data_IF_634076038647
#
_entry.id   IF_634076038647
#
_cell.length_a   1.000
_cell.length_b   1.000
_cell.length_c   1.000
_cell.angle_alpha   90.00
_cell.angle_beta   90.00
_cell.angle_gamma   90.00
#
_symmetry.space_group_name_H-M   'P 1'
#
loop_
_entity.id
_entity.type
_entity.pdbx_description
1 polymer ?
#
# COMPACT_ATOMS: atom_id res chain seq x y z
N UNK A 1 2.85 35.63 -2.17
CA UNK A 1 2.71 35.06 -0.84
C UNK A 1 1.29 35.12 -0.77
N UNK A 2 1.36 33.33 -0.08
CA UNK A 2 0.16 32.70 -0.45
C UNK A 2 -0.02 31.53 0.44
N UNK A 3 0.13 31.90 1.96
CA UNK A 3 0.60 30.27 2.70
C UNK A 3 -0.42 28.76 2.09
N UNK A 4 -0.18 28.00 1.88
CA UNK A 4 -0.16 26.62 1.88
C UNK A 4 -0.34 26.36 3.37
N UNK A 5 -1.18 26.77 4.28
CA UNK A 5 -1.09 26.46 5.60
C UNK A 5 -0.87 24.71 5.82
N UNK A 6 0.72 24.37 6.82
CA UNK A 6 1.08 22.88 6.50
C UNK A 6 -0.13 22.53 7.65
N UNK A 7 -0.40 21.27 6.95
CA UNK A 7 -1.31 20.63 7.89
C UNK A 7 -0.39 20.14 9.13
N UNK A 8 -0.21 20.61 10.40
CA UNK A 8 1.05 19.54 10.97
C UNK A 8 2.27 20.63 11.59
N UNK A 9 2.32 22.31 11.53
CA UNK A 9 4.11 22.81 11.92
C UNK A 9 3.17 22.93 13.38
N UNK A 10 3.11 22.67 14.57
CA UNK A 10 3.36 23.49 15.89
C UNK A 10 4.10 22.85 16.89
N UNK A 11 5.11 23.89 16.90
CA UNK A 11 6.00 23.36 17.93
C UNK A 11 5.93 22.57 18.89
N UNK A 12 5.31 21.39 19.43
CA UNK A 12 4.88 20.40 20.58
C UNK A 12 6.14 19.63 20.21
N UNK A 13 6.51 18.46 20.89
CA UNK A 13 6.37 17.06 20.84
C UNK A 13 6.44 16.52 19.39
N UNK A 14 7.28 15.94 19.07
CA UNK A 14 6.88 15.26 17.80
C UNK A 14 6.45 14.36 18.13
N UNK A 15 5.17 13.29 17.44
CA UNK A 15 4.55 12.18 17.90
C UNK A 15 5.28 10.86 17.34
N UNK A 16 5.21 10.18 18.68
CA UNK A 16 5.84 8.76 18.77
C UNK A 16 5.29 7.82 18.02
N UNK A 17 6.03 7.19 16.71
CA UNK A 17 5.51 5.50 15.97
C UNK A 17 6.26 4.32 16.71
N UNK A 18 5.51 3.37 16.90
CA UNK A 18 6.17 2.18 16.85
C UNK A 18 6.18 1.75 15.13
N UNK A 19 7.40 1.43 14.76
CA UNK A 19 7.29 0.52 13.91
C UNK A 19 7.43 -0.82 13.49
N UNK A 20 6.78 -1.35 12.98
CA UNK A 20 6.52 -2.74 12.53
C UNK A 20 6.86 -2.88 11.52
N UNK A 21 7.88 -4.21 11.07
CA UNK A 21 8.27 -4.57 9.80
C UNK A 21 9.13 -5.85 9.55
N UNK A 22 8.40 -7.11 8.65
CA UNK A 22 8.66 -7.86 8.71
C UNK A 22 10.06 -9.02 8.08
N UNK A 23 10.57 -8.08 6.84
CA UNK A 23 12.30 -7.75 6.79
C UNK A 23 12.50 -6.60 6.33
N UNK A 24 14.05 -6.26 7.01
CA UNK A 24 14.71 -4.67 5.95
C UNK A 24 15.58 -5.15 5.23
N UNK A 25 15.43 -4.99 3.94
CA UNK A 25 16.39 -5.17 3.12
C UNK A 25 16.36 -4.50 1.89
N UNK A 26 16.92 -4.32 0.73
CA UNK A 26 17.42 -3.47 -0.26
C UNK A 26 15.63 -3.63 -0.96
N UNK A 27 15.29 -2.30 -1.23
CA UNK A 27 13.85 -2.91 -1.60
C UNK A 27 12.99 -3.09 -1.23
N UNK A 28 13.31 -3.76 0.38
CA UNK A 28 11.62 -3.97 0.90
C UNK A 28 10.86 -2.75 0.78
N UNK A 29 9.56 -3.63 1.35
CA UNK A 29 8.54 -1.84 1.93
C UNK A 29 8.89 -1.58 3.05
N UNK A 30 9.89 -2.62 4.04
CA UNK A 30 10.15 -1.83 5.26
C UNK A 30 11.17 -1.23 5.49
N UNK A 31 12.15 -1.64 4.50
CA UNK A 31 13.28 -0.64 4.17
C UNK A 31 13.10 0.63 4.02
N UNK A 32 11.92 1.28 2.51
CA UNK A 32 11.33 2.26 2.17
C UNK A 32 10.89 3.17 3.34
N UNK A 33 9.97 2.71 3.70
CA UNK A 33 9.45 3.21 4.90
C UNK A 33 10.03 3.82 6.23
N UNK A 34 11.40 2.64 6.16
CA UNK A 34 12.24 2.82 8.00
C UNK A 34 13.11 4.00 7.58
N UNK A 35 13.43 3.82 6.65
CA UNK A 35 14.56 4.85 6.02
C UNK A 35 14.01 6.42 6.09
N UNK A 36 12.64 6.53 5.44
CA UNK A 36 12.00 7.54 4.92
C UNK A 36 11.31 8.49 6.37
N UNK A 37 10.68 7.62 7.10
CA UNK A 37 10.09 7.87 8.83
C UNK A 37 12.03 8.33 9.34
N UNK A 38 12.86 7.85 9.88
CA UNK A 38 13.85 7.86 10.50
C UNK A 38 14.72 9.11 9.88
N UNK A 39 14.91 9.39 8.32
CA UNK A 39 15.76 10.09 8.11
C UNK A 39 15.10 11.19 7.28
N UNK A 40 14.13 10.77 6.43
CA UNK A 40 13.53 12.19 5.09
C UNK A 40 13.38 11.66 3.75
N UNK A 41 13.26 12.41 3.19
CA UNK A 41 13.49 11.90 1.62
C UNK A 41 12.61 13.24 0.63
N UNK A 42 13.42 13.48 -0.61
CA UNK A 42 13.40 14.16 -1.58
C UNK A 42 11.66 13.97 -2.21
N UNK A 43 11.01 15.06 -2.05
CA UNK A 43 9.86 15.34 -2.70
C UNK A 43 9.79 16.57 -3.02
N UNK A 44 9.01 16.84 -4.30
CA UNK A 44 8.33 18.06 -4.86
C UNK A 44 9.94 18.98 -4.80
N UNK A 45 11.21 18.37 -5.51
CA UNK A 45 12.29 19.22 -5.76
C UNK A 45 13.09 19.81 -4.07
N UNK A 46 12.53 19.32 -2.85
CA UNK A 46 12.97 19.49 -2.24
C UNK A 46 12.84 18.33 -0.75
N UNK A 47 13.71 18.14 0.07
CA UNK A 47 14.61 17.06 1.77
C UNK A 47 13.01 18.35 2.09
N UNK A 48 12.44 16.59 2.69
CA UNK A 48 11.09 16.56 3.59
C UNK A 48 11.66 16.09 4.54
N UNK A 49 11.41 16.62 6.08
CA UNK A 49 11.72 16.18 7.19
C UNK A 49 10.92 15.44 7.93
N UNK A 50 10.99 14.17 8.52
CA UNK A 50 10.06 13.61 9.62
C UNK A 50 9.23 14.30 10.73
N UNK A 51 7.87 14.19 9.81
CA UNK A 51 7.03 14.33 10.94
C UNK A 51 6.37 14.16 12.22
N UNK A 52 7.56 12.74 12.63
CA UNK A 52 7.49 11.66 13.69
C UNK A 52 8.25 11.44 14.23
N UNK A 53 8.74 11.13 15.08
CA UNK A 53 9.94 10.08 15.83
C UNK A 53 9.43 8.49 15.51
N UNK A 54 10.57 7.74 15.43
CA UNK A 54 10.49 6.17 15.78
C UNK A 54 10.91 6.13 16.99
N UNK A 55 10.22 5.61 18.10
CA UNK A 55 9.86 5.58 19.40
C UNK A 55 10.81 3.84 19.69
N UNK A 56 10.40 3.00 18.59
CA UNK A 56 11.18 1.39 18.86
C UNK A 56 10.65 0.98 17.10
N UNK A 57 10.98 0.06 17.31
CA UNK A 57 11.37 -0.75 15.81
C UNK A 57 11.02 -2.34 16.30
N UNK A 58 10.09 -3.08 15.64
CA UNK A 58 9.75 -4.81 16.00
C UNK A 58 10.03 -5.09 14.29
N UNK A 59 11.43 -6.16 14.34
CA UNK A 59 11.67 -6.50 12.81
C UNK A 59 11.64 -8.45 13.22
N UNK A 60 10.83 -8.96 11.98
CA UNK A 60 10.46 -10.60 12.38
C UNK A 60 11.51 -11.17 12.04
N UNK A 61 12.16 -11.34 10.89
CA UNK A 61 12.91 -11.56 10.19
C UNK A 61 14.47 -10.81 9.62
N UNK A 62 15.40 -11.58 9.84
CA UNK A 62 16.48 -11.21 9.41
C UNK A 62 17.80 -11.68 8.39
N UNK A 63 17.40 -11.90 6.82
CA UNK A 63 17.91 -12.68 6.10
C UNK A 63 19.38 -12.60 5.92
N UNK A 64 19.82 -13.87 5.90
CA UNK A 64 21.01 -14.14 6.01
C UNK A 64 21.92 -13.52 4.80
N UNK A 65 21.21 -13.07 3.86
CA UNK A 65 22.00 -12.05 2.98
C UNK A 65 21.18 -10.93 2.48
N UNK A 66 22.13 -10.01 3.00
CA UNK A 66 21.39 -8.52 2.08
C UNK A 66 20.25 -8.09 3.71
N UNK A 67 20.46 -8.52 4.61
CA UNK A 67 19.99 -7.89 6.01
C UNK A 67 20.19 -6.59 6.15
N UNK A 68 19.78 -5.50 6.10
CA UNK A 68 19.85 -4.08 6.59
C UNK A 68 19.17 -3.72 7.94
N UNK A 69 18.45 -4.58 8.65
CA UNK A 69 17.96 -4.27 9.13
C UNK A 69 18.71 -4.21 11.17
N UNK A 70 19.95 -4.61 11.10
CA UNK A 70 20.45 -4.19 12.62
C UNK A 70 21.56 -3.02 11.99
N UNK A 71 22.04 -2.63 10.87
CA UNK A 71 22.21 -1.68 10.19
C UNK A 71 21.70 0.10 10.61
N UNK A 72 20.36 -0.26 9.76
CA UNK A 72 20.00 0.74 10.00
C UNK A 72 19.25 1.28 11.76
N UNK A 73 18.60 -0.01 12.55
CA UNK A 73 18.69 0.58 13.87
C UNK A 73 19.70 1.26 13.91
N UNK A 74 21.17 1.15 14.35
CA UNK A 74 22.46 1.25 14.60
C UNK A 74 22.97 2.87 13.88
N UNK A 75 21.92 3.03 12.92
CA UNK A 75 22.50 4.36 12.02
C UNK A 75 21.81 5.83 12.44
N UNK A 76 20.47 4.57 13.08
CA UNK A 76 19.60 6.09 13.25
C UNK A 76 19.24 6.20 14.56
N UNK A 77 20.22 5.26 15.58
CA UNK A 77 19.58 5.19 17.25
C UNK A 77 18.49 4.73 17.82
N UNK A 78 18.14 3.89 16.86
CA UNK A 78 16.87 3.06 17.04
C UNK A 78 16.93 1.94 18.02
N UNK A 79 15.46 1.19 18.81
CA UNK A 79 15.57 0.17 19.34
C UNK A 79 14.90 -0.88 19.21
N UNK A 80 15.30 -2.04 18.72
CA UNK A 80 14.60 -2.99 18.34
C UNK A 80 14.14 -4.03 19.65
N UNK A 81 13.15 -4.03 19.69
CA UNK A 81 12.23 -5.04 20.59
C UNK A 81 12.04 -6.25 19.81
N UNK A 82 11.71 -7.54 21.11
CA UNK A 82 11.41 -8.47 20.62
C UNK A 82 10.62 -9.38 20.33
N UNK A 83 9.07 -8.16 20.41
CA UNK A 83 7.79 -8.65 20.40
C UNK A 83 7.02 -6.54 20.00
N UNK A 84 5.83 -7.78 19.53
CA UNK A 84 4.94 -6.45 18.94
C UNK A 84 4.08 -5.58 20.33
N UNK A 85 4.22 -6.21 21.60
CA UNK A 85 3.69 -5.80 22.49
C UNK A 85 4.92 -4.84 23.30
N UNK A 86 6.13 -5.11 23.09
CA UNK A 86 7.04 -4.34 24.08
C UNK A 86 7.58 -3.32 23.06
N UNK A 87 7.23 -3.49 21.51
CA UNK A 87 7.34 -2.21 20.71
C UNK A 87 6.19 -0.99 21.25
N UNK A 88 5.28 -1.45 21.06
CA UNK A 88 4.29 -1.09 21.60
C UNK A 88 4.18 0.04 22.73
N UNK A 89 4.79 -1.33 23.95
CA UNK A 89 4.74 -0.60 25.39
C UNK A 89 6.28 -0.25 25.65
N UNK A 90 6.87 -0.16 24.63
CA UNK A 90 8.37 -0.04 25.39
C UNK A 90 9.11 -0.68 26.22
N UNK A 91 8.27 -1.63 26.67
CA UNK A 91 8.57 -2.46 27.63
C UNK A 91 7.73 -2.22 29.16
N UNK A 92 7.18 -1.14 29.09
CA UNK A 92 5.93 -0.60 30.04
C UNK A 92 4.76 -1.37 30.40
N UNK A 93 4.18 -2.38 29.41
CA UNK A 93 3.59 -3.20 29.62
C UNK A 93 2.17 -2.12 29.35
N UNK A 94 1.96 -1.10 29.12
CA UNK A 94 1.03 -0.17 28.26
C UNK A 94 1.64 0.67 27.78
N UNK A 95 0.76 0.72 26.81
CA UNK A 95 0.70 1.53 25.35
C UNK A 95 1.12 3.30 25.46
N UNK A 96 2.75 2.99 24.84
CA UNK A 96 3.53 4.26 25.34
C UNK A 96 3.80 5.07 24.58
N UNK A 97 3.37 5.00 22.86
CA UNK A 97 3.34 5.10 21.92
C UNK A 97 2.20 6.08 20.96
N UNK A 98 2.31 6.86 20.16
CA UNK A 98 1.90 7.95 19.73
C UNK A 98 0.20 7.06 18.35
N UNK A 99 1.59 6.50 17.64
CA UNK A 99 0.50 5.70 16.47
C UNK A 99 1.36 4.65 16.17
N UNK A 100 0.92 3.74 15.21
CA UNK A 100 1.74 2.32 14.70
C UNK A 100 1.67 2.58 13.51
N UNK A 101 2.56 1.84 12.61
CA UNK A 101 3.30 1.61 10.86
C UNK A 101 3.71 0.08 10.98
N UNK A 102 2.71 -0.53 10.71
CA UNK A 102 2.87 -1.77 9.96
C UNK A 102 3.10 -1.86 8.60
N UNK A 103 4.52 -2.04 8.42
CA UNK A 103 4.56 -2.76 7.57
C UNK A 103 5.05 -4.30 6.87
N UNK A 104 3.95 -5.18 7.40
CA UNK A 104 3.81 -6.51 6.97
C UNK A 104 4.28 -6.86 4.97
N UNK A 105 5.21 -6.98 4.68
CA UNK A 105 5.30 -7.10 3.33
C UNK A 105 7.19 -7.66 3.13
N UNK A 106 6.97 -8.62 2.35
CA UNK A 106 7.92 -9.73 2.15
C UNK A 106 8.39 -10.25 3.33
N UNK A 107 9.43 -10.70 3.68
CA UNK A 107 9.71 -12.47 4.37
C UNK A 107 9.68 -13.42 3.51
N UNK A 108 9.80 -14.63 4.25
CA UNK A 108 9.63 -16.24 4.39
C UNK A 108 8.42 -16.52 5.12
N UNK A 109 7.14 -16.22 4.46
CA UNK A 109 5.55 -16.79 4.90
C UNK A 109 4.75 -17.80 4.54
N UNK A 110 4.10 -18.38 4.78
CA UNK A 110 3.12 -19.75 4.00
C UNK A 110 2.52 -19.00 2.79
N UNK A 111 2.15 -19.81 1.96
CA UNK A 111 1.19 -19.38 0.61
C UNK A 111 0.20 -20.11 0.81
N UNK A 112 -0.98 -19.84 0.62
CA UNK A 112 -2.23 -20.60 0.34
C UNK A 112 -2.30 -21.11 -1.29
N UNK A 113 -3.60 -21.98 -1.47
CA UNK A 113 -4.08 -22.72 -2.71
C UNK A 113 -4.10 -21.72 -3.99
N UNK A 114 -4.49 -20.22 -3.24
CA UNK A 114 -4.74 -19.30 -4.33
C UNK A 114 -3.36 -18.31 -4.93
N UNK A 115 -2.52 -19.01 -4.01
CA UNK A 115 -1.05 -18.20 -4.81
C UNK A 115 -0.65 -17.33 -3.84
N UNK A 116 -1.28 -16.70 -3.13
CA UNK A 116 -1.58 -15.37 -1.93
C UNK A 116 -0.20 -15.84 -0.65
N UNK A 117 0.87 -14.85 -0.20
CA UNK A 117 1.76 -15.08 0.57
C UNK A 117 1.15 -15.04 1.87
N UNK A 118 0.75 -15.56 3.02
CA UNK A 118 0.04 -15.35 4.13
C UNK A 118 1.02 -14.30 4.64
N UNK A 119 0.95 -12.70 4.42
CA UNK A 119 1.77 -12.40 5.31
C UNK A 119 0.70 -11.75 6.60
N UNK A 120 1.81 -11.42 7.67
CA UNK A 120 1.36 -11.44 9.51
C UNK A 120 0.38 -10.20 9.03
N UNK A 121 -0.68 -9.14 8.43
CA UNK A 121 -0.72 -8.14 9.01
C UNK A 121 -2.12 -8.05 9.46
N UNK A 122 -2.75 -9.39 9.56
CA UNK A 122 -4.10 -9.21 10.40
C UNK A 122 -3.32 -9.98 11.70
N UNK A 123 -2.91 -10.50 12.21
CA UNK A 123 -2.15 -11.00 13.27
C UNK A 123 -1.43 -10.43 14.12
N UNK A 124 -0.58 -9.33 13.54
CA UNK A 124 -0.26 -8.18 13.95
C UNK A 124 -0.75 -7.12 14.29
N UNK A 125 -1.76 -6.54 13.63
CA UNK A 125 -2.94 -5.52 13.79
C UNK A 125 -4.05 -6.56 14.95
N UNK A 126 -3.92 -7.91 15.29
CA UNK A 126 -4.68 -8.21 16.25
C UNK A 126 -3.61 -7.99 17.72
N UNK A 127 -2.50 -8.08 17.78
CA UNK A 127 -1.30 -7.85 18.49
C UNK A 127 -1.71 -6.38 19.22
N UNK A 128 -1.84 -4.99 18.64
CA UNK A 128 -2.21 -4.26 18.44
C UNK A 128 -3.26 -3.57 19.45
N UNK A 129 -4.21 -4.38 18.95
CA UNK A 129 -5.73 -4.48 19.40
C UNK A 129 -5.37 -4.76 21.09
N UNK A 130 -5.27 -6.24 21.43
CA UNK A 130 -4.55 -6.74 22.73
C UNK A 130 -4.24 -5.19 23.76
N UNK A 131 -2.72 -5.13 22.39
CA UNK A 131 -2.41 -4.26 23.88
C UNK A 131 -3.41 -2.81 23.96
N UNK A 132 -3.97 -2.37 22.75
CA UNK A 132 -5.23 -0.70 23.17
C UNK A 132 -6.14 -1.60 23.95
N UNK A 133 -6.76 -2.53 24.18
CA UNK A 133 -7.55 -3.66 25.06
C UNK A 133 -7.24 -3.20 26.56
N UNK A 134 -5.96 -3.57 26.82
CA UNK A 134 -5.26 -3.82 28.08
C UNK A 134 -4.84 -2.66 28.62
N UNK A 135 -4.54 -1.24 27.53
CA UNK A 135 -4.04 -0.01 27.88
C UNK A 135 -5.49 0.83 28.50
N UNK A 136 -6.70 0.56 27.36
CA UNK A 136 -7.86 1.05 27.46
C UNK A 136 -7.84 2.31 26.36
N UNK A 137 -7.08 2.38 25.75
CA UNK A 137 -6.57 3.43 24.54
C UNK A 137 -6.24 2.56 23.61
N UNK A 138 -6.76 3.22 22.14
CA UNK A 138 -6.14 3.03 21.03
C UNK A 138 -5.50 4.41 20.34
N UNK A 139 -4.73 4.25 19.37
CA UNK A 139 -3.82 5.06 18.70
C UNK A 139 -4.00 4.90 17.35
N UNK A 140 -3.71 5.71 16.18
CA UNK A 140 -3.79 5.83 14.95
C UNK A 140 -2.94 4.67 14.22
N UNK A 141 -3.38 4.03 13.36
CA UNK A 141 -2.22 2.52 12.50
C UNK A 141 -2.83 3.02 11.40
N UNK A 142 -1.62 3.07 10.84
CA UNK A 142 -1.16 2.49 9.34
C UNK A 142 -0.79 1.19 8.89
N UNK A 143 -1.56 0.65 7.80
CA UNK A 143 -1.08 -0.98 7.47
C UNK A 143 -0.92 -0.69 6.53
N UNK A 144 0.22 -1.21 5.48
CA UNK A 144 0.57 -0.96 4.25
C UNK A 144 -0.10 -2.03 3.36
N UNK A 145 -0.99 -1.60 2.06
CA UNK A 145 -1.56 -2.29 1.25
C UNK A 145 -3.14 -2.75 2.22
N UNK A 146 -3.62 -4.05 1.45
CA UNK A 146 -4.74 -4.47 1.85
C UNK A 146 -4.86 -4.94 3.58
N UNK A 147 -5.84 -4.83 4.02
CA UNK A 147 -6.44 -5.67 5.16
C UNK A 147 -5.29 -7.19 5.19
N UNK A 148 -5.80 -8.21 5.34
CA UNK A 148 -6.34 -9.01 5.23
C UNK A 148 -6.42 -9.69 3.54
N UNK A 149 -6.12 -11.34 3.51
CA UNK A 149 -6.78 -12.29 2.89
C UNK A 149 -7.57 -12.73 2.49
N UNK A 150 -8.61 -12.50 3.76
CA UNK A 150 -9.79 -13.03 3.82
C UNK A 150 -11.26 -11.70 3.97
N UNK A 151 -12.32 -12.04 3.63
CA UNK A 151 -13.29 -10.79 4.11
C UNK A 151 -13.45 -10.59 5.41
N UNK A 152 -13.59 -12.15 5.90
CA UNK A 152 -13.95 -11.85 7.46
C UNK A 152 -13.29 -11.53 8.21
N UNK A 153 -11.59 -11.61 8.11
CA UNK A 153 -11.08 -10.82 8.70
C UNK A 153 -10.46 -9.37 8.96
N UNK A 154 -10.75 -8.93 7.50
CA UNK A 154 -10.75 -7.53 7.07
C UNK A 154 -11.62 -6.62 7.31
N UNK A 155 -13.06 -7.55 8.07
CA UNK A 155 -13.93 -6.94 8.26
C UNK A 155 -14.09 -6.61 10.02
N UNK A 156 -13.44 -7.84 10.82
CA UNK A 156 -12.81 -7.95 12.13
C UNK A 156 -12.16 -6.50 12.10
N UNK A 157 -10.81 -6.33 11.17
CA UNK A 157 -10.07 -5.38 11.73
C UNK A 157 -10.41 -3.58 11.42
N UNK A 158 -11.62 -3.90 10.25
CA UNK A 158 -12.57 -2.54 10.79
C UNK A 158 -13.48 -1.95 11.89
N UNK A 159 -14.18 -3.41 12.51
CA UNK A 159 -15.31 -3.26 13.29
C UNK A 159 -13.92 -2.95 14.43
N UNK A 160 -12.83 -3.50 15.18
CA UNK A 160 -12.33 -3.18 15.85
C UNK A 160 -11.28 -1.95 16.11
N UNK A 161 -10.92 -1.56 14.87
CA UNK A 161 -10.65 0.14 14.69
C UNK A 161 -11.93 0.86 15.48
N UNK A 162 -12.84 0.72 14.81
CA UNK A 162 -14.83 1.09 15.31
C UNK A 162 -14.37 0.91 16.76
N UNK A 163 -14.84 -0.19 17.01
CA UNK A 163 -15.16 -0.48 18.61
C UNK A 163 -13.74 0.35 19.15
N UNK A 164 -12.96 0.00 18.75
CA UNK A 164 -11.91 0.78 19.76
C UNK A 164 -11.68 2.69 19.75
N UNK A 165 -12.08 3.08 18.76
CA UNK A 165 -12.39 4.67 18.25
C UNK A 165 -10.86 5.02 18.10
N UNK A 166 -10.25 4.00 16.90
CA UNK A 166 -8.72 4.68 16.60
C UNK A 166 -8.57 4.77 15.06
N UNK A 167 -8.32 5.95 14.45
CA UNK A 167 -8.04 6.12 13.27
C UNK A 167 -7.31 4.69 12.65
N UNK A 168 -7.79 4.58 11.59
CA UNK A 168 -6.69 3.38 10.77
C UNK A 168 -6.92 3.46 9.38
N UNK A 169 -5.46 3.66 8.95
CA UNK A 169 -5.37 3.62 7.60
C UNK A 169 -4.78 2.59 6.64
N UNK A 170 -5.21 2.40 5.60
CA UNK A 170 -4.36 0.93 5.00
C UNK A 170 -4.85 1.25 3.54
N UNK A 171 -4.03 0.88 2.18
CA UNK A 171 -4.20 0.65 1.16
C UNK A 171 -2.96 0.34 0.16
N UNK A 172 -2.85 0.64 -0.92
CA UNK A 172 -2.20 1.25 -2.13
C UNK A 172 -1.63 2.06 -2.14
N UNK A 173 -0.31 2.75 -2.36
CA UNK A 173 0.05 4.49 -2.84
C UNK A 173 0.27 4.43 -4.11
N UNK A 174 -0.44 3.98 -4.83
CA UNK A 174 -1.21 3.87 -5.99
C UNK A 174 -2.18 5.31 -5.94
N UNK A 175 -3.18 5.68 -5.28
CA UNK A 175 -4.04 6.62 -5.56
C UNK A 175 -3.50 7.74 -5.36
N UNK A 176 -2.08 7.44 -4.55
CA UNK A 176 -1.48 9.06 -4.25
C UNK A 176 -0.25 9.44 -4.90
N UNK A 177 -0.03 8.04 -5.87
CA UNK A 177 1.09 8.49 -6.82
C UNK A 177 1.16 9.54 -8.01
N UNK A 178 2.01 10.05 -8.59
CA UNK A 178 2.46 10.92 -9.39
C UNK A 178 1.33 10.46 -10.87
N UNK A 179 0.67 10.83 -11.82
CA UNK A 179 0.39 10.54 -12.94
C UNK A 179 0.65 11.16 -13.91
N UNK A 180 0.23 10.37 -14.83
CA UNK A 180 1.52 11.15 -16.69
C UNK A 180 0.08 11.09 -17.46
N UNK A 181 -0.76 11.81 -17.96
CA UNK A 181 -0.90 13.57 -17.54
C UNK A 181 -1.39 13.21 -16.16
N UNK A 182 -0.79 14.26 -15.50
CA UNK A 182 -1.19 14.33 -13.88
C UNK A 182 -2.91 15.15 -14.15
N UNK A 183 -3.67 14.47 -14.53
CA UNK A 183 -5.42 14.16 -14.04
C UNK A 183 -5.77 13.44 -13.42
N UNK A 184 -6.81 14.37 -12.31
CA UNK A 184 -7.89 13.36 -11.46
C UNK A 184 -9.23 13.24 -12.64
N UNK A 185 -9.47 12.41 -12.22
CA UNK A 185 -10.84 12.53 -13.09
C UNK A 185 -11.99 13.64 -12.21
N UNK A 186 -12.79 14.61 -13.81
CA UNK A 186 -13.57 15.18 -12.96
C UNK A 186 -14.88 15.12 -11.93
N UNK A 187 -15.19 15.16 -10.70
CA UNK A 187 -16.47 15.04 -9.68
C UNK A 187 -17.42 15.33 -11.12
N UNK A 188 -18.17 13.92 -10.58
CA UNK A 188 -19.87 13.92 -11.37
C UNK A 188 -19.58 13.69 -13.10
N UNK A 189 -18.44 12.97 -13.72
CA UNK A 189 -18.28 13.11 -14.97
C UNK A 189 -19.29 11.44 -15.14
N UNK A 190 -20.67 11.30 -16.21
CA UNK A 190 -20.98 10.07 -16.62
C UNK A 190 -20.05 9.41 -16.89
N UNK A 191 -19.19 8.61 -16.11
CA UNK A 191 -18.24 7.79 -16.72
C UNK A 191 -18.67 6.28 -16.94
N UNK A 192 -19.00 6.19 -17.93
CA UNK A 192 -19.18 4.70 -18.61
C UNK A 192 -18.50 3.50 -17.94
N UNK A 193 -17.22 3.77 -18.50
CA UNK A 193 -16.20 2.64 -18.85
C UNK A 193 -14.82 2.99 -18.14
N UNK A 194 -13.92 2.22 -17.16
CA UNK A 194 -12.83 2.41 -16.72
C UNK A 194 -12.09 1.27 -16.98
N UNK A 195 -10.34 1.47 -17.06
CA UNK A 195 -9.95 0.31 -17.82
C UNK A 195 -8.28 0.65 -17.22
N UNK A 196 -7.73 -0.16 -16.50
CA UNK A 196 -6.51 -0.54 -15.92
C UNK A 196 -5.83 -1.68 -16.20
N UNK A 197 -4.79 -1.23 -16.67
CA UNK A 197 -3.59 -2.56 -16.94
C UNK A 197 -2.57 -2.05 -16.20
N UNK A 198 -2.02 -3.37 -15.14
CA UNK A 198 -0.77 -3.57 -14.30
C UNK A 198 -0.27 -5.11 -14.67
N UNK A 199 1.11 -4.92 -14.36
CA UNK A 199 1.70 -6.20 -13.93
C UNK A 199 1.93 -6.45 -12.67
N UNK A 200 2.29 -8.04 -12.94
CA UNK A 200 2.70 -8.46 -11.47
C UNK A 200 2.08 -9.94 -11.28
N UNK A 201 1.55 -10.55 -10.22
CA UNK A 201 0.34 -11.28 -9.09
C UNK A 201 -0.30 -11.36 -8.45
N UNK A 202 -1.39 -12.09 -8.57
CA UNK A 202 -2.62 -12.22 -7.83
C UNK A 202 -1.86 -11.92 -6.21
N UNK A 203 -2.92 -10.79 -5.68
CA UNK A 203 -2.90 -10.21 -4.24
C UNK A 203 -1.88 -9.15 -4.32
N UNK A 204 -0.39 -9.70 -4.74
CA UNK A 204 0.68 -8.63 -4.81
C UNK A 204 0.49 -7.19 -5.50
N UNK A 205 -0.22 -7.41 -6.67
CA UNK A 205 -0.12 -6.17 -7.57
C UNK A 205 -1.58 -5.90 -7.78
N UNK A 206 -2.15 -6.83 -8.19
CA UNK A 206 -4.14 -6.61 -8.37
C UNK A 206 -4.79 -6.08 -7.71
N UNK A 207 -4.33 -5.89 -6.10
CA UNK A 207 -4.83 -4.79 -5.27
C UNK A 207 -4.58 -3.54 -5.91
N UNK A 208 -3.19 -3.07 -6.10
CA UNK A 208 -2.65 -2.23 -6.97
C UNK A 208 -3.66 -1.25 -8.11
N UNK A 209 -3.62 -2.77 -9.30
CA UNK A 209 -4.57 -1.93 -10.19
C UNK A 209 -6.13 -1.28 -9.80
N UNK A 210 -6.61 -2.33 -8.82
CA UNK A 210 -7.81 -2.38 -8.25
C UNK A 210 -7.55 -0.94 -8.29
N UNK A 211 -7.31 -0.51 -6.69
CA UNK A 211 -6.84 1.05 -6.11
C UNK A 211 -6.87 1.98 -7.43
N UNK A 212 -5.90 1.58 -7.60
CA UNK A 212 -5.58 2.57 -8.85
C UNK A 212 -6.91 2.93 -9.82
N UNK A 213 -7.54 2.13 -10.54
CA UNK A 213 -8.42 2.59 -11.07
C UNK A 213 -10.00 3.09 -10.53
N UNK A 214 -10.06 2.55 -8.69
CA UNK A 214 -11.26 3.09 -8.06
C UNK A 214 -11.38 4.00 -7.60
N UNK A 215 -10.07 4.71 -7.15
CA UNK A 215 -9.94 6.26 -6.71
C UNK A 215 -10.09 7.33 -8.28
N UNK A 216 -9.85 6.70 -9.33
CA UNK A 216 -10.74 7.72 -10.30
C UNK A 216 -11.85 7.52 -10.41
N UNK A 217 -12.25 5.93 -10.63
CA UNK A 217 -14.18 5.37 -11.14
C UNK A 217 -15.38 6.25 -10.16
N UNK A 218 -14.42 6.26 -8.91
CA UNK A 218 -15.59 6.42 -8.13
C UNK A 218 -16.03 7.92 -7.59
N UNK A 219 -15.16 8.60 -8.48
CA UNK A 219 -15.51 10.40 -8.28
C UNK A 219 -16.71 10.37 -9.72
N UNK A 220 -16.93 9.42 -10.77
CA UNK A 220 -18.26 9.40 -11.59
C UNK A 220 -19.41 9.95 -10.93
N UNK A 221 -20.52 10.06 -11.61
CA UNK A 221 -21.93 10.76 -11.49
C UNK A 221 -22.35 9.56 -10.28
N UNK A 222 -22.82 9.55 -9.24
CA UNK A 222 -23.16 8.32 -8.16
C UNK A 222 -22.24 7.82 -7.33
N UNK A 223 -20.98 8.02 -7.72
CA UNK A 223 -20.12 7.42 -7.21
C UNK A 223 -19.90 6.26 -6.07
N UNK A 224 -19.74 5.71 -4.76
CA UNK A 224 -19.66 4.81 -4.10
C UNK A 224 -20.27 4.23 -4.28
N UNK A 225 -21.02 3.20 -5.16
CA UNK A 225 -22.45 2.85 -5.13
C UNK A 225 -22.04 0.92 -4.50
N UNK A 226 -20.99 0.87 -4.70
CA UNK A 226 -20.54 -0.38 -3.97
C UNK A 226 -20.04 -1.40 -5.60
N UNK A 227 -20.27 -2.86 -5.25
CA UNK A 227 -19.98 -3.62 -6.47
C UNK A 227 -21.01 -4.46 -6.42
N UNK A 228 -21.72 -4.90 -7.99
CA UNK A 228 -22.82 -5.57 -8.32
C UNK A 228 -22.40 -6.97 -8.60
N UNK A 229 -21.30 -6.92 -9.68
CA UNK A 229 -21.07 -7.84 -10.17
C UNK A 229 -19.29 -8.11 -10.54
N UNK A 230 -18.75 -9.32 -10.36
CA UNK A 230 -17.26 -9.27 -10.57
C UNK A 230 -17.20 -10.14 -11.59
N UNK A 231 -16.29 -10.35 -12.68
CA UNK A 231 -16.19 -11.35 -13.61
C UNK A 231 -14.68 -11.14 -13.66
N UNK A 232 -14.35 -12.51 -13.47
CA UNK A 232 -12.66 -13.10 -13.53
C UNK A 232 -12.08 -13.88 -14.79
N UNK A 233 -11.56 -13.87 -15.73
CA UNK A 233 -11.07 -14.44 -16.83
C UNK A 233 -9.79 -14.58 -16.58
N UNK A 234 -9.22 -15.58 -17.58
CA UNK A 234 -7.34 -15.57 -17.27
C UNK A 234 -6.83 -16.19 -18.55
N UNK A 235 -5.77 -15.89 -19.40
CA UNK A 235 -5.31 -16.08 -20.84
C UNK A 235 -6.09 -16.26 -21.85
N UNK A 236 -6.10 -16.78 -22.96
CA UNK A 236 -6.82 -16.88 -24.24
C UNK A 236 -8.40 -16.75 -23.89
N UNK A 237 -8.92 -16.75 -22.82
CA UNK A 237 -10.51 -16.39 -22.38
C UNK A 237 -10.34 -14.39 -22.32
N UNK A 238 -9.45 -13.64 -21.97
CA UNK A 238 -8.99 -12.86 -21.63
C UNK A 238 -9.39 -12.00 -23.36
N UNK A 239 -8.65 -12.63 -23.99
CA UNK A 239 -8.68 -12.27 -25.38
C UNK A 239 -9.85 -12.29 -26.47
N UNK A 240 -10.47 -13.48 -26.42
CA UNK A 240 -11.77 -14.11 -26.94
C UNK A 240 -12.63 -13.04 -26.66
N UNK A 241 -12.99 -12.74 -25.21
CA UNK A 241 -14.02 -11.72 -24.99
C UNK A 241 -14.02 -10.55 -25.52
N UNK A 242 -12.66 -9.79 -25.21
CA UNK A 242 -12.28 -8.25 -26.00
C UNK A 242 -12.44 -8.22 -27.70
N UNK A 243 -12.05 -9.67 -27.96
CA UNK A 243 -12.39 -9.42 -29.68
C UNK A 243 -13.58 -9.49 -29.97
N UNK A 244 -14.94 -9.36 -29.45
CA UNK A 244 -16.25 -9.12 -30.06
C UNK A 244 -16.24 -7.53 -29.82
N UNK A 245 -17.27 -7.06 -30.61
CA UNK A 245 -17.59 -5.79 -31.00
C UNK A 245 -18.10 -4.77 -29.99
N UNK A 246 -19.01 -5.25 -28.94
CA UNK A 246 -19.57 -4.30 -28.19
C UNK A 246 -18.08 -3.81 -26.95
N UNK A 247 -16.68 -4.13 -27.19
CA UNK A 247 -15.56 -3.86 -26.42
C UNK A 247 -14.75 -3.38 -27.11
N UNK A 248 -15.12 -2.43 -28.56
CA UNK A 248 -14.65 -1.62 -29.17
C UNK A 248 -13.72 -0.29 -27.98
N UNK A 249 -15.05 -0.30 -27.11
CA UNK A 249 -13.94 0.95 -26.40
C UNK A 249 -13.23 0.54 -25.28
N UNK A 250 -13.22 -0.38 -24.65
CA UNK A 250 -12.51 -1.45 -23.85
C UNK A 250 -11.01 -1.40 -24.47
N UNK A 251 -10.92 -2.25 -25.61
CA UNK A 251 -9.87 -2.21 -26.76
C UNK A 251 -8.87 -0.49 -26.53
N UNK A 252 -9.73 -0.13 -26.62
CA UNK A 252 -9.28 1.49 -27.29
C UNK A 252 -8.42 2.39 -25.89
N UNK A 253 -9.38 1.49 -24.75
CA UNK A 253 -8.47 2.04 -23.39
C UNK A 253 -7.59 0.93 -23.31
N UNK A 254 -7.36 0.01 -23.14
CA UNK A 254 -6.49 -0.74 -22.99
C UNK A 254 -4.94 -0.12 -23.81
N UNK A 255 -5.32 -0.01 -24.78
CA UNK A 255 -4.12 0.35 -25.90
C UNK A 255 -3.59 1.53 -25.14
N UNK A 256 -4.61 2.78 -24.52
CA UNK A 256 -4.36 3.99 -24.16
C UNK A 256 -3.32 3.60 -22.83
N UNK A 257 -3.68 2.94 -22.35
CA UNK A 257 -2.92 2.21 -21.14
C UNK A 257 -1.82 1.71 -21.50
N UNK A 258 -1.72 1.00 -21.93
CA UNK A 258 -0.49 0.37 -22.57
C UNK A 258 0.89 1.04 -23.28
N UNK A 259 -0.02 2.45 -24.07
CA UNK A 259 1.18 3.71 -24.47
C UNK A 259 1.68 4.49 -23.62
N UNK A 260 1.32 4.00 -22.33
CA UNK A 260 2.28 5.06 -20.75
C UNK A 260 2.76 4.22 -19.96
N UNK A 261 2.70 2.55 -20.52
CA UNK A 261 4.15 1.79 -19.54
C UNK A 261 5.49 1.53 -20.13
N UNK A 262 5.86 1.96 -18.83
CA UNK A 262 7.49 1.69 -18.97
C UNK A 262 7.98 0.75 -19.31
N UNK A 263 7.14 -0.22 -18.79
CA UNK A 263 7.62 -2.27 -18.48
C UNK A 263 7.26 -2.47 -19.79
N UNK A 264 7.05 -2.42 -20.85
CA UNK A 264 6.56 -2.60 -22.19
C UNK A 264 7.96 -3.33 -22.69
N UNK A 265 8.03 -4.73 -23.26
CA UNK A 265 9.11 -5.46 -24.05
C UNK A 265 9.96 -4.15 -25.21
N UNK A 266 10.75 -4.28 -25.13
CA UNK A 266 11.76 -3.23 -25.90
C UNK A 266 12.98 -3.80 -26.26
N UNK A 267 12.96 -3.47 -27.87
CA UNK A 267 14.75 -4.02 -28.63
C UNK A 267 15.35 -3.05 -29.01
N UNK A 268 16.58 -2.49 -28.28
CA UNK A 268 17.60 -1.53 -28.28
C UNK A 268 17.50 -0.39 -27.54
N UNK A 269 16.47 -1.08 -26.94
CA UNK A 269 15.82 0.66 -25.78
C UNK A 269 14.73 1.25 -26.32
N UNK A 270 13.83 0.86 -27.66
CA UNK A 270 12.77 1.51 -28.12
C UNK A 270 11.55 0.11 -27.86
N UNK A 271 10.16 0.71 -28.52
CA UNK A 271 9.30 -0.30 -28.49
C UNK A 271 9.13 -1.40 -29.87
N UNK A 272 9.52 -2.54 -29.66
CA UNK A 272 8.80 -3.39 -30.74
C UNK A 272 8.57 -3.11 -31.63
N UNK A 273 7.30 -2.77 -31.74
CA UNK A 273 6.36 -2.47 -33.20
C UNK A 273 5.49 -1.31 -32.18
N UNK A 274 4.47 -0.92 -33.17
CA UNK A 274 3.40 0.09 -33.21
C UNK A 274 2.30 -0.12 -31.28
N UNK A 275 2.10 0.29 -30.42
CA UNK A 275 1.49 -0.32 -29.49
C UNK A 275 -0.63 -0.34 -30.26
N UNK A 276 -0.30 -1.52 -30.21
CA UNK A 276 -2.23 -2.08 -30.95
C UNK A 276 -2.39 -2.92 -30.25
N UNK A 277 -3.89 -3.25 -30.41
CA UNK A 277 -4.76 -4.38 -29.63
C UNK A 277 -3.99 -5.81 -30.37
N UNK A 278 -4.05 -5.85 -31.30
CA UNK A 278 -3.11 -7.04 -31.93
C UNK A 278 -1.78 -7.16 -31.62
N UNK A 279 -0.61 -6.38 -31.47
CA UNK A 279 0.16 -6.35 -30.80
C UNK A 279 0.34 -6.97 -29.27
N UNK A 280 -0.58 -6.37 -28.70
CA UNK A 280 -0.72 -6.58 -27.19
C UNK A 280 -1.35 -7.84 -27.05
N UNK A 281 -1.55 -8.50 -27.86
CA UNK A 281 -2.09 -9.88 -28.49
C UNK A 281 -1.22 -11.25 -27.93
N UNK A 282 0.20 -10.74 -28.87
CA UNK A 282 1.52 -11.62 -29.26
C UNK A 282 1.97 -12.06 -27.72
#
# INVERSE_FOLDING_TARGET
MGGADALGQAGGMRKRIAFLGTEVRTHSHSQHFLDRLALGYGWRGGWQEPRTDIASVYIDQFPENGDLGHDRVKRYGLKLYPSIEEALTLGTGKLAVDGVVIIAEHGKYPRNEKGQTLYPRYEWFKECVKVFEKSGRGVPVFNDKHLSTTWARCKEMVDDAKRLKFPFFAGSSLPVTRRMPSIDMPHNVPLKESVCVAYGGVDSYDIHALETAQCMSERRRGGEVGIRQVHAMRGPNVWKRLAEDRHVDTRRLVVSALTRSHNLPVEGGYYTGKITFDWARK
#
